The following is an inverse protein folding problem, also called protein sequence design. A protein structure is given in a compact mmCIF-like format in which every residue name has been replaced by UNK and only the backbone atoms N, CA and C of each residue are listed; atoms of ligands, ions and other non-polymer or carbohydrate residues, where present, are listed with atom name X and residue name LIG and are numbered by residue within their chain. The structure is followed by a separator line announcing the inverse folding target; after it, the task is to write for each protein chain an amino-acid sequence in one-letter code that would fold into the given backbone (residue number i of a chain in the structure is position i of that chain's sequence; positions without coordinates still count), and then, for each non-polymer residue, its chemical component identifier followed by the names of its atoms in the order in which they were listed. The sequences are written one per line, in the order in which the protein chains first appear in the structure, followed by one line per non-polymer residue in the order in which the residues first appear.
data_IF_945608221725
#
_entry.id   IF_945608221725
#
_cell.length_a   1.000
_cell.length_b   1.000
_cell.length_c   1.000
_cell.angle_alpha   90.00
_cell.angle_beta   90.00
_cell.angle_gamma   90.00
#
_symmetry.space_group_name_H-M   'P 1'
#
loop_
_entity.id
_entity.type
_entity.pdbx_description
1 polymer ?
#
# COMPACT_ATOMS: atom_id res chain seq x y z
N UNK A 1 -23.08 24.81 -10.89
CA UNK A 1 -22.71 23.25 -10.64
C UNK A 1 -21.39 22.30 -10.49
N UNK A 2 -21.43 21.95 -9.30
CA UNK A 2 -20.08 21.75 -8.76
C UNK A 2 -19.54 20.34 -9.41
N UNK A 3 -18.15 20.22 -9.61
CA UNK A 3 -18.10 18.95 -10.70
C UNK A 3 -18.48 17.82 -10.05
N UNK A 4 -18.85 17.71 -8.98
CA UNK A 4 -19.55 17.06 -8.15
C UNK A 4 -21.12 16.33 -8.40
N UNK A 5 -21.41 17.55 -8.84
CA UNK A 5 -22.67 17.58 -9.05
C UNK A 5 -23.16 16.74 -10.34
N UNK A 6 -21.78 16.50 -11.25
CA UNK A 6 -22.46 16.26 -12.19
C UNK A 6 -22.05 14.83 -12.40
N UNK A 7 -21.59 14.04 -11.38
CA UNK A 7 -20.92 12.86 -11.30
C UNK A 7 -21.80 11.26 -10.62
N UNK A 8 -22.62 12.16 -9.86
CA UNK A 8 -22.58 11.13 -8.45
C UNK A 8 -24.04 10.05 -8.51
N UNK A 9 -25.14 9.68 -9.47
CA UNK A 9 -26.20 9.65 -9.78
C UNK A 9 -26.75 8.33 -8.81
N UNK A 10 -26.43 7.96 -7.37
CA UNK A 10 -27.26 6.72 -6.58
C UNK A 10 -27.32 6.59 -5.42
N UNK A 11 -27.37 7.55 -4.13
CA UNK A 11 -28.42 7.49 -3.05
C UNK A 11 -29.35 8.67 -2.57
N UNK A 12 -30.30 8.60 -2.63
CA UNK A 12 -31.52 9.45 -2.17
C UNK A 12 -31.75 9.23 -0.72
N UNK A 13 -30.94 10.04 0.38
CA UNK A 13 -31.13 10.16 2.01
C UNK A 13 -32.84 10.44 1.81
N UNK A 14 -33.53 9.96 2.92
CA UNK A 14 -34.95 10.29 2.96
C UNK A 14 -34.71 12.29 3.81
N UNK A 15 -35.62 13.12 3.68
CA UNK A 15 -35.46 14.12 4.34
C UNK A 15 -35.71 14.06 5.76
N UNK A 16 -36.61 13.41 6.18
CA UNK A 16 -36.71 12.69 7.97
C UNK A 16 -35.17 12.42 8.61
N UNK A 17 -34.47 11.74 7.54
CA UNK A 17 -33.05 11.45 8.04
C UNK A 17 -33.03 9.31 7.98
N UNK A 18 -31.77 9.16 8.06
CA UNK A 18 -31.66 7.73 8.34
C UNK A 18 -30.97 7.47 9.46
N UNK A 19 -31.63 5.79 10.05
CA UNK A 19 -29.75 5.52 11.15
C UNK A 19 -28.63 5.09 10.43
N UNK A 20 -27.78 4.63 11.01
CA UNK A 20 -27.04 4.25 10.37
C UNK A 20 -27.40 2.82 9.99
N UNK A 21 -28.21 1.71 10.44
CA UNK A 21 -28.42 0.67 9.78
C UNK A 21 -29.23 1.04 8.55
N UNK A 22 -29.84 1.99 9.06
CA UNK A 22 -30.87 1.89 7.28
C UNK A 22 -29.90 2.66 5.91
N UNK A 23 -29.23 3.82 6.54
CA UNK A 23 -27.73 4.03 5.37
C UNK A 23 -27.26 3.05 4.73
N UNK A 24 -26.82 1.67 6.10
CA UNK A 24 -26.24 0.56 5.38
C UNK A 24 -26.83 -0.29 4.33
N UNK A 25 -28.02 -0.48 5.05
CA UNK A 25 -28.86 -1.24 3.62
C UNK A 25 -28.81 -0.70 2.53
N UNK A 26 -29.31 0.64 2.46
CA UNK A 26 -28.93 1.78 1.76
C UNK A 26 -27.94 1.32 0.56
N UNK A 27 -26.84 1.62 1.20
CA UNK A 27 -25.17 1.69 0.85
C UNK A 27 -24.67 0.33 0.20
N UNK A 28 -25.03 -0.90 0.20
CA UNK A 28 -24.85 -2.19 0.60
C UNK A 28 -23.70 -2.36 1.16
N UNK A 29 -22.97 -1.92 2.83
CA UNK A 29 -22.26 -1.94 3.30
C UNK A 29 -22.26 -2.43 4.66
N UNK A 30 -21.32 -2.85 5.33
CA UNK A 30 -21.75 -3.54 6.76
C UNK A 30 -21.33 -2.52 7.77
N UNK A 31 -22.84 -2.17 8.35
CA UNK A 31 -22.87 -1.22 9.65
C UNK A 31 -21.99 -0.81 10.35
N UNK A 32 -20.53 -1.13 10.64
CA UNK A 32 -19.46 -0.63 10.94
C UNK A 32 -18.41 0.51 10.23
N UNK A 33 -19.03 0.31 8.96
CA UNK A 33 -18.17 1.27 7.79
C UNK A 33 -19.54 2.25 7.07
N UNK A 34 -20.73 1.77 7.62
CA UNK A 34 -21.33 2.94 7.25
C UNK A 34 -21.40 4.13 8.19
N UNK A 35 -21.05 4.15 9.54
CA UNK A 35 -20.46 5.75 10.02
C UNK A 35 -19.38 5.95 9.82
N UNK A 36 -18.17 5.72 9.56
CA UNK A 36 -16.81 6.02 8.94
C UNK A 36 -17.23 6.47 7.59
N UNK A 37 -18.25 6.16 6.54
CA UNK A 37 -18.37 6.75 5.50
C UNK A 37 -19.22 7.92 5.56
N UNK A 38 -20.18 7.70 6.12
CA UNK A 38 -21.38 9.19 6.53
C UNK A 38 -19.99 10.04 7.34
N UNK A 39 -19.20 9.65 8.38
CA UNK A 39 -18.32 11.01 8.88
C UNK A 39 -17.76 11.50 7.77
N UNK A 40 -16.97 10.59 6.79
CA UNK A 40 -16.38 11.12 6.05
C UNK A 40 -17.22 12.18 4.62
N UNK A 41 -18.01 11.54 4.26
CA UNK A 41 -19.49 12.13 3.55
C UNK A 41 -19.71 13.50 4.08
N UNK A 42 -19.64 13.76 5.41
CA UNK A 42 -20.34 14.73 6.35
C UNK A 42 -19.20 15.93 6.42
N UNK A 43 -17.92 15.47 6.41
CA UNK A 43 -16.99 16.69 6.18
C UNK A 43 -17.01 16.85 5.32
N UNK A 44 -16.85 16.29 4.02
CA UNK A 44 -17.29 16.56 2.72
C UNK A 44 -18.44 17.63 2.19
N UNK A 45 -19.74 18.01 3.49
CA UNK A 45 -20.60 18.58 2.98
C UNK A 45 -21.36 18.16 2.28
N UNK A 46 -21.31 16.38 2.17
CA UNK A 46 -22.12 16.06 0.90
C UNK A 46 -23.45 15.38 1.48
N UNK A 47 -23.24 15.22 2.73
CA UNK A 47 -24.38 14.95 4.21
C UNK A 47 -24.41 15.55 5.03
N UNK A 48 -25.74 15.29 6.19
CA UNK A 48 -25.10 16.28 6.97
C UNK A 48 -25.34 15.02 8.36
N UNK A 49 -24.59 14.76 9.21
CA UNK A 49 -24.46 13.65 10.35
C UNK A 49 -24.83 14.05 12.18
N UNK A 50 -25.88 13.98 12.32
CA UNK A 50 -26.01 14.15 13.93
C UNK A 50 -26.10 13.22 14.47
N UNK A 51 -24.86 13.33 16.07
CA UNK A 51 -24.61 12.23 16.63
C UNK A 51 -25.87 12.59 18.51
N UNK A 52 -26.39 12.03 18.43
CA UNK A 52 -27.00 12.06 19.99
C UNK A 52 -27.09 10.74 20.80
N UNK A 53 -26.67 11.10 21.89
CA UNK A 53 -26.07 9.80 22.38
C UNK A 53 -25.58 8.22 21.98
N UNK A 54 -24.94 8.59 21.50
CA UNK A 54 -24.56 7.07 20.55
C UNK A 54 -25.21 6.81 19.35
N UNK A 55 -26.29 7.46 19.67
CA UNK A 55 -27.69 7.10 17.97
C UNK A 55 -27.04 7.93 16.79
N UNK A 56 -26.50 7.55 16.30
CA UNK A 56 -26.23 8.92 14.85
C UNK A 56 -27.10 8.24 13.55
N UNK A 57 -27.84 9.63 12.98
CA UNK A 57 -28.43 9.91 12.16
C UNK A 57 -27.72 10.87 10.85
N UNK A 58 -28.01 10.33 9.69
CA UNK A 58 -27.56 10.64 8.00
C UNK A 58 -28.74 11.39 7.73
N UNK A 59 -28.78 12.98 7.35
CA UNK A 59 -29.68 13.65 6.86
C UNK A 59 -28.71 13.96 5.25
N UNK A 60 -29.72 15.08 4.46
CA UNK A 60 -29.41 15.27 3.14
C UNK A 60 -28.27 16.38 3.17
N UNK A 61 -27.60 17.41 2.44
CA UNK A 61 -26.25 17.44 2.91
C UNK A 61 -27.49 19.35 2.64
N UNK A 62 -28.61 19.34 1.84
CA UNK A 62 -29.57 20.67 2.31
C UNK A 62 -29.75 21.02 3.62
N UNK A 63 -29.90 19.78 4.52
CA UNK A 63 -30.22 20.58 5.81
C UNK A 63 -28.81 20.60 6.92
N UNK A 64 -28.55 21.56 6.69
CA UNK A 64 -27.76 22.77 7.78
C UNK A 64 -29.46 23.03 8.70
N UNK A 65 -29.90 22.18 9.72
CA UNK A 65 -30.50 22.95 10.53
C UNK A 65 -30.10 23.94 11.59
N UNK A 66 -29.60 24.85 10.85
CA UNK A 66 -29.87 26.65 11.72
C UNK A 66 -31.16 26.69 12.17
N UNK A 67 -30.84 26.74 14.03
CA UNK A 67 -32.04 26.77 14.83
C UNK A 67 -32.94 27.92 14.39
N UNK A 68 -34.24 27.70 13.29
CA UNK A 68 -35.46 27.84 13.11
C UNK A 68 -35.41 28.79 11.80
N UNK A 69 -34.62 27.92 10.75
CA UNK A 69 -35.15 28.41 9.64
C UNK A 69 -36.04 27.48 9.04
N UNK A 70 -36.80 27.95 7.98
CA UNK A 70 -37.79 26.96 7.49
C UNK A 70 -37.22 26.50 6.30
N UNK A 71 -38.05 24.43 5.77
CA UNK A 71 -37.38 23.93 5.28
C UNK A 71 -37.12 24.50 3.49
N UNK A 72 -35.69 24.59 3.03
CA UNK A 72 -35.74 24.93 1.46
C UNK A 72 -36.14 23.58 0.79
N UNK A 73 -37.84 24.03 0.57
CA UNK A 73 -38.27 22.50 -0.49
C UNK A 73 -37.87 22.81 -1.98
N UNK A 74 -37.24 22.73 -2.37
CA UNK A 74 -36.38 22.19 -3.82
C UNK A 74 -34.87 22.16 -4.05
N UNK A 75 -34.16 22.57 -2.99
CA UNK A 75 -32.51 21.69 -3.42
C UNK A 75 -32.65 20.62 -3.62
N UNK A 76 -32.40 20.86 -4.89
CA UNK A 76 -31.67 19.31 -5.99
C UNK A 76 -30.77 18.70 -4.76
N UNK A 77 -30.75 17.31 -4.54
CA UNK A 77 -29.89 16.69 -3.67
C UNK A 77 -29.00 16.37 -4.44
N UNK A 78 -27.72 17.12 -3.55
CA UNK A 78 -26.25 16.79 -4.23
C UNK A 78 -25.78 15.14 -4.94
N UNK A 79 -25.72 15.12 -6.07
CA UNK A 79 -25.89 13.55 -5.90
C UNK A 79 -24.32 13.16 -5.09
N UNK A 80 -24.60 11.53 -5.08
CA UNK A 80 -23.77 11.32 -3.86
C UNK A 80 -22.78 10.34 -4.17
N UNK A 81 -21.34 10.27 -4.00
CA UNK A 81 -20.09 9.50 -4.22
C UNK A 81 -20.98 8.35 -4.03
N UNK A 82 -20.43 7.09 -5.05
CA UNK A 82 -20.66 5.48 -5.23
C UNK A 82 -20.26 5.12 -3.29
N UNK A 83 -20.96 4.63 -2.81
CA UNK A 83 -20.73 4.17 -1.27
C UNK A 83 -19.61 3.31 -1.45
N UNK A 84 -19.57 2.34 -2.20
CA UNK A 84 -18.05 1.61 -2.67
C UNK A 84 -17.44 1.73 -2.84
N UNK A 85 -17.15 3.22 -3.35
CA UNK A 85 -16.03 4.40 -3.62
C UNK A 85 -15.74 5.12 -2.50
N UNK A 86 -16.62 5.30 -2.08
CA UNK A 86 -16.73 6.20 -0.71
C UNK A 86 -16.20 5.58 0.97
N UNK A 87 -16.67 4.63 0.64
CA UNK A 87 -15.87 3.61 1.64
C UNK A 87 -14.50 2.79 1.46
N UNK A 88 -14.19 3.11 0.00
CA UNK A 88 -12.46 2.57 -0.80
C UNK A 88 -11.80 4.37 -0.30
N UNK A 89 -12.21 5.49 -0.20
CA UNK A 89 -11.47 6.75 -0.14
C UNK A 89 -11.77 6.86 1.35
N UNK A 90 -12.62 5.99 2.23
CA UNK A 90 -11.53 6.07 3.72
C UNK A 90 -10.73 5.12 4.13
N UNK A 91 -10.95 4.24 3.45
CA UNK A 91 -9.51 3.13 3.72
C UNK A 91 -8.08 3.93 3.20
N UNK A 92 -8.36 4.34 1.87
CA UNK A 92 -7.19 5.36 1.32
C UNK A 92 -6.53 6.82 2.20
N UNK A 93 -7.33 7.02 3.18
CA UNK A 93 -7.32 8.35 4.21
C UNK A 93 -5.94 8.18 4.88
N UNK A 94 -5.70 7.09 5.37
CA UNK A 94 -4.18 7.22 6.45
C UNK A 94 -2.87 7.07 5.47
N UNK A 95 -3.50 6.42 4.20
CA UNK A 95 -1.79 6.70 3.16
C UNK A 95 -1.61 8.20 2.56
N UNK A 96 -3.30 8.84 2.36
CA UNK A 96 -2.99 10.41 1.92
C UNK A 96 -2.63 11.01 3.14
N UNK A 97 -2.55 11.16 4.65
CA UNK A 97 -2.61 11.76 5.81
C UNK A 97 -0.70 11.44 6.03
N UNK A 98 -0.33 10.29 5.66
CA UNK A 98 1.57 9.44 5.85
C UNK A 98 1.84 10.80 4.71
N UNK A 99 1.53 10.88 3.58
CA UNK A 99 2.27 11.34 2.68
C UNK A 99 2.22 12.69 2.93
N UNK A 100 0.88 13.74 3.16
CA UNK A 100 1.08 15.50 3.92
C UNK A 100 1.82 15.25 4.64
N UNK A 101 2.23 14.15 5.81
CA UNK A 101 2.67 15.03 7.12
C UNK A 101 4.41 14.63 6.35
N UNK A 102 5.01 13.68 5.35
CA UNK A 102 6.14 13.56 5.01
C UNK A 102 6.20 14.92 4.07
N UNK A 103 5.35 15.43 3.04
CA UNK A 103 5.60 17.22 2.34
C UNK A 103 5.66 17.51 3.65
N UNK A 104 4.87 17.87 4.84
CA UNK A 104 5.34 18.64 5.48
C UNK A 104 6.61 18.71 6.35
N UNK A 105 7.15 17.99 6.14
CA UNK A 105 8.62 17.43 6.84
C UNK A 105 9.92 18.04 5.78
N UNK A 106 9.10 18.27 4.58
CA UNK A 106 10.58 18.76 3.78
C UNK A 106 11.06 20.00 4.50
N UNK A 107 12.25 19.88 4.72
CA UNK A 107 13.36 21.02 4.84
C UNK A 107 13.14 22.67 4.24
N UNK A 108 12.60 22.60 3.05
CA UNK A 108 12.61 23.67 1.98
C UNK A 108 13.96 23.90 1.64
N UNK A 109 14.16 25.07 1.13
CA UNK A 109 15.61 25.68 0.63
C UNK A 109 15.57 25.46 -1.21
N UNK A 110 17.43 25.39 -1.17
CA UNK A 110 17.41 25.18 -2.60
C UNK A 110 17.77 24.05 -2.88
N UNK A 111 17.62 23.99 -4.55
CA UNK A 111 17.82 21.94 -4.75
C UNK A 111 18.93 21.30 -4.04
N UNK A 112 20.02 21.95 -4.22
CA UNK A 112 21.28 21.96 -3.65
C UNK A 112 21.05 21.34 -2.10
N UNK A 113 20.61 22.19 -1.10
CA UNK A 113 20.56 21.99 -0.08
C UNK A 113 19.86 20.92 0.66
N UNK A 114 19.89 20.02 1.73
CA UNK A 114 19.11 18.91 2.14
C UNK A 114 19.06 18.31 1.18
N UNK A 115 19.52 17.68 0.14
CA UNK A 115 19.44 16.79 -0.94
C UNK A 115 18.51 15.00 -0.45
N UNK A 116 20.41 14.64 0.68
CA UNK A 116 19.79 13.59 1.55
C UNK A 116 18.42 13.50 1.75
N UNK A 117 18.13 14.39 2.57
CA UNK A 117 16.89 14.19 3.31
C UNK A 117 15.46 14.40 2.55
N UNK A 118 15.74 15.40 1.44
CA UNK A 118 14.72 15.33 -0.09
C UNK A 118 14.52 14.22 -0.72
N UNK A 119 15.85 13.22 -0.73
CA UNK A 119 15.27 11.98 -1.22
C UNK A 119 15.26 11.00 -0.35
N UNK A 120 15.47 11.02 0.71
CA UNK A 120 14.33 9.99 1.68
C UNK A 120 12.99 10.19 2.18
N UNK A 121 12.52 11.41 2.22
CA UNK A 121 11.51 11.79 1.88
C UNK A 121 10.45 11.55 0.57
N UNK A 122 10.89 11.85 -0.64
CA UNK A 122 10.68 11.59 -1.72
C UNK A 122 10.67 9.75 -1.85
N UNK A 123 11.44 9.26 -1.24
CA UNK A 123 11.58 7.61 -1.10
C UNK A 123 10.20 6.59 -0.28
N UNK A 124 10.18 8.00 0.84
CA UNK A 124 8.98 7.21 1.51
C UNK A 124 7.78 7.59 1.29
N UNK A 125 7.27 9.15 0.27
CA UNK A 125 6.16 8.88 -0.74
C UNK A 125 5.83 8.02 -1.69
N UNK A 126 6.98 7.44 -2.15
CA UNK A 126 6.75 6.69 -3.25
C UNK A 126 6.31 5.64 -2.73
N UNK A 127 6.92 4.80 -1.64
CA UNK A 127 6.25 3.96 -1.02
C UNK A 127 4.87 3.81 -0.12
N UNK A 128 4.64 4.53 -0.13
CA UNK A 128 3.57 5.18 0.25
C UNK A 128 2.32 5.75 -1.26
N UNK A 129 2.79 6.13 -2.11
CA UNK A 129 2.20 6.01 -3.15
C UNK A 129 1.73 4.29 -3.60
N UNK A 130 2.41 3.93 -3.51
CA UNK A 130 2.87 2.46 -4.34
C UNK A 130 1.64 1.77 -3.24
N UNK A 131 1.81 1.87 -2.16
CA UNK A 131 0.61 1.39 -1.52
C UNK A 131 -1.17 1.53 -1.48
N UNK A 132 -0.64 2.97 -1.98
CA UNK A 132 -2.14 3.83 -2.85
C UNK A 132 -2.55 3.20 -3.86
N UNK A 133 -1.46 2.46 -5.06
CA UNK A 133 -1.84 1.72 -6.16
C UNK A 133 -2.04 0.53 -5.74
N UNK A 134 -1.58 -0.52 -4.63
CA UNK A 134 -2.25 -2.00 -4.57
C UNK A 134 -3.33 -1.54 -4.39
N UNK A 135 -4.03 -1.02 -3.33
CA UNK A 135 -4.83 -0.53 -3.03
C UNK A 135 -6.15 -0.04 -4.15
N UNK A 136 -5.68 0.37 -5.21
CA UNK A 136 -6.55 0.77 -6.45
C UNK A 136 -6.93 -0.52 -7.08
N UNK A 137 -5.73 -1.17 -7.17
CA UNK A 137 -5.55 -2.10 -7.76
C UNK A 137 -6.72 -3.33 -7.51
N UNK A 138 -6.57 -3.82 -5.94
CA UNK A 138 -7.44 -4.51 -5.25
C UNK A 138 -8.41 -3.86 -5.23
N UNK A 139 -8.99 -2.91 -5.37
CA UNK A 139 -10.52 -2.47 -5.32
C UNK A 139 -10.79 -2.62 -6.53
N UNK A 140 -10.56 -2.13 -7.66
CA UNK A 140 -10.88 -2.25 -9.03
C UNK A 140 -11.34 -4.01 -9.48
N UNK A 141 -10.58 -4.83 -9.12
CA UNK A 141 -10.51 -6.16 -8.85
C UNK A 141 -11.79 -7.02 -8.27
N UNK A 142 -12.04 -6.18 -6.99
CA UNK A 142 -13.04 -6.55 -6.24
C UNK A 142 -14.41 -5.94 -7.01
N UNK A 143 -14.54 -4.96 -7.45
CA UNK A 143 -15.58 -4.37 -7.49
C UNK A 143 -15.51 -3.77 -9.32
N UNK A 144 -15.55 -4.39 -10.25
CA UNK A 144 -15.26 -4.21 -11.93
C UNK A 144 -16.42 -3.40 -12.25
N UNK A 145 -17.91 -3.39 -11.77
CA UNK A 145 -18.86 -2.45 -12.31
C UNK A 145 -18.38 -0.91 -12.08
N UNK A 146 -17.27 -0.56 -11.25
CA UNK A 146 -16.85 1.01 -10.96
C UNK A 146 -15.50 1.06 -11.72
N UNK A 147 -15.69 1.59 -12.66
CA UNK A 147 -14.24 2.54 -13.95
C UNK A 147 -13.25 2.83 -13.28
N UNK A 148 -12.26 2.52 -13.68
CA UNK A 148 -11.04 3.38 -13.22
C UNK A 148 -10.90 4.20 -13.10
N UNK A 149 -12.03 5.43 -14.63
CA UNK A 149 -11.75 6.47 -14.45
C UNK A 149 -12.24 7.34 -13.26
N UNK A 150 -13.71 6.61 -12.93
CA UNK A 150 -14.30 7.08 -11.60
C UNK A 150 -13.77 7.28 -10.37
N UNK A 151 -13.01 5.95 -10.17
CA UNK A 151 -12.12 5.99 -8.91
C UNK A 151 -10.93 6.81 -9.06
N UNK A 152 -10.17 6.91 -10.05
CA UNK A 152 -8.95 8.64 -10.01
C UNK A 152 -9.99 9.57 -10.02
N UNK A 153 -10.75 9.96 -10.91
CA UNK A 153 -11.73 11.21 -10.35
C UNK A 153 -12.12 11.71 -9.15
N UNK A 154 -12.22 10.54 -8.51
CA UNK A 154 -12.86 10.62 -6.83
C UNK A 154 -11.23 10.89 -6.15
N UNK A 155 -10.16 10.00 -6.41
CA UNK A 155 -9.01 10.45 -5.67
C UNK A 155 -8.48 11.85 -5.59
N UNK A 156 -8.46 12.27 -7.02
CA UNK A 156 -7.92 13.74 -7.41
C UNK A 156 -9.13 14.72 -6.69
N UNK A 157 -10.40 14.67 -6.96
CA UNK A 157 -11.43 15.14 -6.33
C UNK A 157 -11.31 15.46 -4.92
N UNK A 158 -10.87 13.95 -3.91
CA UNK A 158 -11.06 14.04 -2.55
C UNK A 158 -9.63 14.72 -2.04
N UNK A 159 -8.61 15.10 -2.80
CA UNK A 159 -7.36 15.01 -2.76
C UNK A 159 -6.38 16.09 -3.50
N UNK A 160 -6.88 16.82 -4.45
CA UNK A 160 -6.13 17.69 -5.16
C UNK A 160 -4.81 18.14 -5.13
N UNK A 161 -4.51 18.26 -3.90
CA UNK A 161 -2.96 18.58 -3.46
C UNK A 161 -1.89 17.42 -3.08
N UNK A 162 -2.37 16.46 -2.92
CA UNK A 162 -1.38 15.26 -2.82
C UNK A 162 -1.36 14.00 -3.83
N UNK A 163 -2.62 14.27 -4.87
CA UNK A 163 -2.63 13.78 -6.20
C UNK A 163 -1.42 13.79 -6.74
N UNK A 164 -0.64 15.14 -7.10
CA UNK A 164 -0.30 15.81 -8.16
C UNK A 164 1.29 14.66 -7.71
N UNK A 165 1.58 14.73 -6.73
CA UNK A 165 3.05 14.07 -6.08
C UNK A 165 2.82 12.24 -6.09
N UNK A 166 1.41 11.99 -5.99
CA UNK A 166 1.78 10.68 -5.95
C UNK A 166 1.71 10.28 -7.71
N UNK A 167 1.03 10.85 -8.44
CA UNK A 167 1.13 10.71 -9.44
C UNK A 167 2.40 10.86 -10.88
N UNK A 168 3.35 11.70 -10.00
CA UNK A 168 4.67 11.81 -10.56
C UNK A 168 5.26 10.13 -10.41
N UNK A 169 5.01 9.47 -9.00
CA UNK A 169 5.45 8.29 -8.82
C UNK A 169 4.88 7.16 -9.21
N UNK A 170 3.57 7.27 -9.28
CA UNK A 170 2.47 6.52 -9.92
C UNK A 170 1.53 7.15 -11.26
N UNK A 171 2.17 6.92 -12.19
CA UNK A 171 1.50 7.57 -13.54
C UNK A 171 0.55 7.30 -13.62
N UNK A 172 -0.13 6.04 -13.70
CA UNK A 172 -0.56 5.15 -13.51
C UNK A 172 -2.40 5.75 -13.12
N UNK A 173 -1.73 6.65 -11.65
CA UNK A 173 -2.87 7.51 -10.97
C UNK A 173 -3.32 8.51 -11.73
N UNK A 174 -2.54 9.25 -12.39
CA UNK A 174 -2.88 10.19 -13.22
C UNK A 174 -4.31 10.38 -13.81
N UNK A 175 -5.05 11.71 -14.12
CA UNK A 175 -6.32 12.21 -14.68
C UNK A 175 -6.53 11.16 -15.88
N UNK A 176 -4.84 11.30 -17.24
CA UNK A 176 -4.87 11.05 -17.86
C UNK A 176 -4.31 9.80 -18.11
N UNK A 177 -4.62 8.86 -17.28
CA UNK A 177 -4.18 6.98 -16.95
C UNK A 177 -4.91 6.03 -18.18
N UNK A 178 -3.83 5.04 -18.49
CA UNK A 178 -5.06 4.25 -18.90
C UNK A 178 -6.03 3.98 -18.40
N UNK A 179 -6.90 3.28 -19.19
CA UNK A 179 -8.42 2.53 -18.67
C UNK A 179 -8.16 1.71 -17.94
N UNK A 180 -6.96 0.82 -17.89
CA UNK A 180 -6.72 -0.49 -16.79
C UNK A 180 -5.37 0.49 -15.97
N UNK A 181 -5.60 -0.03 -14.60
CA UNK A 181 -4.68 -0.28 -13.58
C UNK A 181 -3.65 -1.13 -14.21
N UNK A 182 -2.49 -1.02 -15.04
CA UNK A 182 -1.20 -1.98 -15.17
C UNK A 182 -1.25 -2.67 -14.18
N UNK A 183 -1.58 -4.69 -13.82
CA UNK A 183 -0.87 -4.92 -13.23
C UNK A 183 0.51 -4.92 -12.44
N UNK A 184 0.48 -4.90 -11.58
CA UNK A 184 1.64 -4.96 -10.58
C UNK A 184 2.41 -6.04 -11.59
N UNK A 185 3.60 -6.42 -11.90
CA UNK A 185 4.15 -7.47 -12.75
C UNK A 185 4.11 -8.37 -11.71
N UNK A 186 3.35 -9.74 -11.00
CA UNK A 186 4.06 -10.44 -10.85
C UNK A 186 4.82 -10.99 -10.63
N UNK A 187 5.44 -10.56 -9.51
CA UNK A 187 6.85 -10.20 -9.32
C UNK A 187 7.82 -9.67 -7.99
N UNK A 188 7.12 -10.21 -7.18
CA UNK A 188 8.68 -10.36 -6.44
C UNK A 188 9.41 -11.52 -6.57
N UNK A 189 10.15 -11.19 -7.74
CA UNK A 189 11.64 -11.61 -6.81
C UNK A 189 12.35 -11.74 -8.74
N UNK A 190 12.83 -10.62 -9.55
CA UNK A 190 13.76 -11.12 -10.05
C UNK A 190 14.79 -9.05 -9.61
N UNK A 191 15.50 -9.62 -8.37
CA UNK A 191 16.96 -8.80 -8.01
C UNK A 191 17.94 -9.46 -9.26
N UNK A 192 17.41 -10.49 -10.01
CA UNK A 192 18.66 -11.18 -10.36
C UNK A 192 18.52 -10.64 -12.22
N UNK A 193 18.34 -9.92 -13.15
CA UNK A 193 18.20 -9.23 -14.23
C UNK A 193 19.60 -8.98 -14.92
N UNK A 194 19.99 -7.57 -13.72
CA UNK A 194 21.26 -6.81 -13.47
C UNK A 194 22.33 -7.26 -12.47
N UNK A 195 21.88 -7.49 -11.50
CA UNK A 195 23.35 -8.12 -10.44
C UNK A 195 24.29 -9.31 -11.08
N UNK A 196 25.60 -8.77 -10.19
CA UNK A 196 26.34 -9.88 -10.82
C UNK A 196 26.10 -10.85 -9.96
N UNK A 197 26.62 -12.02 -10.40
CA UNK A 197 27.00 -12.94 -9.31
C UNK A 197 26.97 -13.21 -8.23
N UNK A 198 28.08 -12.46 -7.66
CA UNK A 198 28.37 -12.04 -6.27
C UNK A 198 27.11 -11.26 -6.18
N UNK A 199 26.92 -10.36 -6.35
CA UNK A 199 25.36 -10.04 -5.39
C UNK A 199 24.10 -10.63 -5.67
N UNK A 200 23.83 -11.39 -6.58
CA UNK A 200 22.83 -12.42 -6.39
C UNK A 200 23.72 -13.73 -5.03
N UNK A 201 24.44 -13.68 -5.31
CA UNK A 201 25.02 -14.60 -4.15
C UNK A 201 24.62 -14.36 -2.88
N UNK A 202 24.88 -13.06 -2.63
CA UNK A 202 25.13 -12.47 -1.32
C UNK A 202 23.51 -11.96 -0.89
N UNK A 203 22.30 -11.60 -1.76
CA UNK A 203 21.48 -11.54 -1.74
C UNK A 203 20.50 -12.82 -1.17
N UNK A 204 20.87 -13.83 -1.96
CA UNK A 204 20.46 -15.26 -1.37
C UNK A 204 20.60 -16.01 -0.58
N UNK A 205 22.01 -15.77 0.21
CA UNK A 205 22.53 -15.72 1.60
C UNK A 205 22.03 -14.91 2.95
N UNK A 206 21.59 -13.76 2.66
CA UNK A 206 20.60 -12.96 3.41
C UNK A 206 19.05 -13.55 3.67
N UNK A 207 18.85 -13.76 2.18
CA UNK A 207 17.19 -13.84 2.42
C UNK A 207 17.23 -15.66 2.86
N UNK A 208 18.51 -16.33 2.99
CA UNK A 208 18.02 -17.44 4.27
C UNK A 208 18.07 -17.54 5.48
N UNK A 209 18.53 -16.41 6.38
CA UNK A 209 19.13 -15.91 7.52
C UNK A 209 19.94 -16.87 7.96
N UNK A 210 19.68 -17.08 9.61
CA UNK A 210 20.13 -17.96 9.68
C UNK A 210 20.17 -19.49 9.92
N UNK A 211 19.07 -19.53 8.95
CA UNK A 211 19.29 -21.07 8.58
C UNK A 211 20.77 -21.89 7.40
N UNK A 212 20.92 -20.69 6.90
CA UNK A 212 22.29 -19.99 6.26
C UNK A 212 21.29 -20.66 4.21
N UNK A 213 22.04 -20.67 3.29
CA UNK A 213 21.50 -21.64 1.89
C UNK A 213 22.82 -22.80 1.37
N UNK A 214 22.69 -23.91 1.06
CA UNK A 214 23.25 -24.64 0.71
C UNK A 214 23.59 -24.64 -0.63
N UNK A 215 25.14 -24.09 -1.47
CA UNK A 215 26.14 -23.90 -2.68
C UNK A 215 24.73 -24.20 -3.47
N UNK A 216 24.31 -25.62 -3.25
CA UNK A 216 23.39 -26.26 -4.46
C UNK A 216 22.34 -25.53 -5.02
N UNK A 217 21.25 -24.68 -3.23
CA UNK A 217 20.48 -24.29 -3.71
C UNK A 217 20.64 -22.73 -4.13
N UNK A 218 22.07 -22.58 -4.48
CA UNK A 218 22.41 -21.73 -5.21
C UNK A 218 22.21 -21.46 -6.89
N UNK A 219 23.35 -22.49 -6.71
CA UNK A 219 23.91 -23.24 -8.02
C UNK A 219 21.63 -22.95 -8.96
N UNK A 220 20.55 -23.62 -8.42
CA UNK A 220 19.59 -23.98 -8.99
C UNK A 220 18.93 -22.90 -9.16
N UNK A 221 18.96 -21.83 -7.62
CA UNK A 221 17.62 -20.60 -7.78
C UNK A 221 18.55 -19.55 -8.07
N UNK A 222 20.01 -19.07 -8.03
CA UNK A 222 20.57 -18.29 -8.80
C UNK A 222 21.02 -18.52 -10.12
N UNK A 223 21.01 -19.71 -10.93
CA UNK A 223 21.70 -20.02 -12.30
C UNK A 223 22.96 -19.53 -12.55
N UNK A 224 24.10 -19.78 -11.37
CA UNK A 224 25.20 -19.59 -11.10
C UNK A 224 25.95 -20.81 -11.23
N UNK A 225 27.12 -20.92 -12.18
CA UNK A 225 27.91 -21.84 -12.53
C UNK A 225 28.40 -22.39 -10.99
N UNK A 226 28.58 -23.55 -10.74
CA UNK A 226 28.86 -24.57 -9.49
C UNK A 226 30.25 -24.12 -9.04
N UNK A 227 31.17 -23.99 -9.87
CA UNK A 227 32.34 -23.36 -9.50
C UNK A 227 32.74 -22.10 -9.22
N UNK A 228 31.79 -21.26 -9.66
CA UNK A 228 31.74 -19.36 -9.47
C UNK A 228 31.34 -19.81 -8.24
N UNK A 229 30.14 -20.70 -7.70
CA UNK A 229 29.40 -20.43 -6.75
C UNK A 229 30.71 -20.75 -5.35
N UNK A 230 31.31 -21.30 -5.70
CA UNK A 230 32.33 -22.05 -4.92
C UNK A 230 33.54 -20.67 -4.53
N UNK A 231 33.49 -19.99 -5.61
CA UNK A 231 34.56 -19.00 -5.96
C UNK A 231 34.40 -18.27 -5.02
N UNK A 232 32.96 -17.42 -5.45
CA UNK A 232 32.61 -16.26 -4.80
C UNK A 232 32.06 -16.68 -2.98
N UNK A 233 32.22 -17.58 -2.89
CA UNK A 233 32.42 -18.05 -1.44
C UNK A 233 33.33 -18.16 -0.89
N UNK A 234 34.20 -18.44 -1.28
CA UNK A 234 35.56 -18.32 -0.81
C UNK A 234 35.97 -16.95 -0.72
N UNK A 235 35.66 -16.16 -1.91
CA UNK A 235 35.88 -14.89 -1.61
C UNK A 235 35.28 -13.95 -0.50
N UNK A 236 34.07 -14.16 -0.12
CA UNK A 236 33.08 -13.72 0.70
C UNK A 236 33.49 -14.13 2.02
N UNK A 237 34.18 -15.47 2.40
CA UNK A 237 34.53 -16.02 3.74
C UNK A 237 35.77 -15.06 3.72
N UNK A 238 36.95 -15.35 2.87
CA UNK A 238 38.07 -14.11 3.02
C UNK A 238 38.26 -12.90 3.28
N UNK A 239 37.15 -12.31 2.96
CA UNK A 239 36.76 -10.86 3.17
C UNK A 239 36.25 -11.00 4.60
N UNK A 240 35.41 -11.51 5.13
CA UNK A 240 35.02 -11.87 6.35
C UNK A 240 33.19 -11.21 6.58
N UNK A 241 32.99 -11.86 5.32
CA UNK A 241 31.56 -11.55 4.94
C UNK A 241 30.57 -12.44 5.46
N UNK A 242 30.76 -13.96 5.16
CA UNK A 242 30.28 -14.81 5.66
C UNK A 242 31.01 -15.75 6.60
N UNK A 243 30.53 -17.03 6.64
CA UNK A 243 30.68 -18.05 7.36
C UNK A 243 30.73 -18.97 6.41
N UNK A 244 31.40 -20.20 6.25
CA UNK A 244 30.66 -21.50 5.34
C UNK A 244 31.10 -22.77 6.69
N UNK A 245 29.91 -23.47 6.26
CA UNK A 245 29.93 -25.09 6.94
C UNK A 245 29.61 -26.10 6.26
N UNK A 246 29.86 -27.07 6.12
CA UNK A 246 29.37 -28.09 5.56
C UNK A 246 28.50 -28.98 6.63
N UNK A 247 27.08 -28.80 6.73
CA UNK A 247 26.17 -29.14 7.85
C UNK A 247 24.73 -29.73 6.92
N UNK A 248 24.07 -30.25 7.49
CA UNK A 248 22.38 -30.69 7.34
C UNK A 248 21.63 -29.87 8.57
N UNK A 249 20.61 -29.23 7.85
CA UNK A 249 19.40 -28.67 8.41
C UNK A 249 18.34 -29.33 9.12
N UNK A 250 18.65 -30.99 8.84
CA UNK A 250 17.49 -32.40 9.05
C UNK A 250 18.21 -33.41 9.46
N UNK A 251 17.44 -33.98 10.07
CA UNK A 251 18.58 -35.79 11.11
C UNK A 251 18.21 -36.41 9.16
N UNK A 252 17.61 -36.23 8.82
CA UNK A 252 17.84 -37.16 7.42
C UNK A 252 18.27 -36.60 6.10
N UNK A 253 18.70 -35.05 6.18
CA UNK A 253 19.01 -34.13 5.09
C UNK A 253 20.48 -34.82 4.45
N UNK A 254 20.55 -34.22 3.29
CA UNK A 254 22.01 -34.33 3.03
C UNK A 254 22.75 -33.11 3.09
N UNK A 255 24.11 -33.69 4.48
CA UNK A 255 25.47 -33.08 4.69
C UNK A 255 26.05 -32.16 3.20
N UNK A 256 25.96 -30.95 3.28
CA UNK A 256 26.70 -29.86 2.51
C UNK A 256 27.08 -28.77 2.48
N UNK A 257 27.52 -28.45 1.72
CA UNK A 257 28.18 -26.63 2.08
C UNK A 257 27.26 -25.75 1.96
N UNK A 258 27.28 -25.08 3.41
CA UNK A 258 25.84 -23.97 3.91
C UNK A 258 27.03 -22.65 4.07
N UNK A 259 26.34 -21.52 3.32
CA UNK A 259 26.61 -20.00 3.66
C UNK A 259 25.88 -19.45 4.76
N UNK A 260 26.65 -19.06 5.32
CA UNK A 260 25.94 -18.10 6.53
C UNK A 260 26.28 -16.61 6.79
N UNK A 261 25.26 -15.51 6.42
CA UNK A 261 26.09 -14.38 7.42
C UNK A 261 26.48 -14.14 8.35
N UNK A 262 27.50 -13.44 8.15
CA UNK A 262 28.64 -12.99 9.80
C UNK A 262 27.43 -12.48 10.73
N UNK A 263 26.40 -11.78 10.66
CA UNK A 263 25.90 -11.28 11.54
C UNK A 263 25.17 -12.28 11.99
N UNK A 264 24.95 -13.59 11.84
CA UNK A 264 24.17 -13.95 12.85
C UNK A 264 25.13 -14.93 13.69
N UNK A 265 26.09 -15.00 13.65
CA UNK A 265 27.44 -15.70 14.54
C UNK A 265 27.94 -16.91 13.58
N UNK A 266 28.73 -17.75 14.53
CA UNK A 266 29.58 -19.18 13.66
C UNK A 266 28.66 -19.99 13.49
N UNK A 267 28.33 -20.94 12.44
CA UNK A 267 27.70 -22.45 12.80
C UNK A 267 28.08 -23.20 13.54
N UNK A 268 27.26 -23.46 14.68
CA UNK A 268 27.52 -24.44 15.36
C UNK A 268 26.83 -25.54 14.97
N UNK A 269 27.58 -26.88 14.40
CA UNK A 269 27.35 -28.14 14.79
C UNK A 269 27.26 -29.12 15.96
N UNK A 270 26.42 -29.86 15.51
CA UNK A 270 26.47 -31.19 16.43
C UNK A 270 26.80 -32.50 15.78
N UNK A 271 27.66 -33.01 16.44
CA UNK A 271 28.42 -34.35 16.17
C UNK A 271 28.06 -35.48 14.97
N UNK A 272 26.92 -34.67 14.63
CA UNK A 272 26.26 -35.98 13.67
C UNK A 272 26.16 -34.83 12.42
N UNK A 273 26.79 -33.78 12.22
CA UNK A 273 26.99 -32.61 11.20
C UNK A 273 25.76 -32.10 10.91
N UNK A 274 24.60 -31.97 11.89
CA UNK A 274 23.36 -31.23 12.00
C UNK A 274 23.69 -29.72 12.74
N UNK A 275 22.66 -28.52 12.10
CA UNK A 275 23.15 -27.37 12.47
C UNK A 275 22.14 -27.16 13.45
N UNK A 276 22.81 -26.85 14.95
CA UNK A 276 21.85 -26.16 16.04
C UNK A 276 21.66 -24.98 16.01
N UNK A 277 22.47 -24.06 16.29
CA UNK A 277 22.25 -22.59 15.81
C UNK A 277 23.36 -22.16 14.89
N UNK A 278 22.98 -20.80 14.49
CA UNK A 278 23.93 -19.90 13.39
C UNK A 278 24.20 -18.26 13.91
#
# INVERSE_FOLDING_TARGET
MSEWDAKAAFLTVPDDGCSFVGFANALPCHPSEAETIARYLHRKKLIWLSMRAGHGRVFPAAMRPGRGRPKARGVEQPPLIDPTLAGFLTQAHPTFLKIRLLLGRDPGGAWNENQAVKAEIMYAIAVEATKLMTLCRTFAKKHPAIPVTALRDALWLDRPHTMPVVAETQPDLAPAGSEQLAEQPKGRQRLSRNLTDEERMIAYIEAAGASGIAAYEVVNKGKIARDRVTQIGEMFENMGAIHSAVVRTSDRGRKGMRYFMREHGEPMVDGRGRLISA
#
